data_IF_452581093656
#
_entry.id   IF_452581093656
#
_cell.length_a   1.000
_cell.length_b   1.000
_cell.length_c   1.000
_cell.angle_alpha   90.00
_cell.angle_beta   90.00
_cell.angle_gamma   90.00
#
_symmetry.space_group_name_H-M   'P 1'
#
loop_
_entity.id
_entity.type
_entity.pdbx_description
1 polymer ?
#
# COMPACT_ATOMS: atom_id res chain seq x y z
N UNK A 1 -23.31 1.63 9.76
CA UNK A 1 -22.95 0.07 9.56
C UNK A 1 -22.55 -0.08 10.98
N UNK A 2 -22.93 -1.51 11.04
CA UNK A 2 -22.97 -2.12 12.29
C UNK A 2 -21.61 -2.03 12.21
N UNK A 3 -20.97 -2.11 14.00
CA UNK A 3 -19.51 -2.17 13.90
C UNK A 3 -19.02 -3.83 13.95
N UNK A 4 -20.07 -5.09 14.03
CA UNK A 4 -19.83 -6.41 13.31
C UNK A 4 -19.30 -5.94 12.52
N UNK A 5 -19.81 -5.01 11.31
CA UNK A 5 -19.53 -5.43 9.95
C UNK A 5 -18.25 -4.46 9.66
N UNK A 6 -17.43 -3.52 10.33
CA UNK A 6 -16.05 -2.77 10.51
C UNK A 6 -14.89 -3.16 10.79
N UNK A 7 -15.27 -4.02 11.68
CA UNK A 7 -13.78 -4.40 12.21
C UNK A 7 -13.48 -5.77 10.33
N UNK A 8 -14.07 -6.69 10.72
CA UNK A 8 -13.86 -7.64 9.13
C UNK A 8 -13.55 -6.20 7.92
N UNK A 9 -13.73 -5.23 7.75
CA UNK A 9 -13.67 -4.60 6.80
C UNK A 9 -12.12 -3.90 6.61
N UNK A 10 -11.93 -3.33 8.07
CA UNK A 10 -10.73 -2.82 8.36
C UNK A 10 -9.37 -4.03 8.29
N UNK A 11 -9.90 -5.24 8.78
CA UNK A 11 -8.76 -6.63 8.11
C UNK A 11 -8.41 -6.71 7.11
N UNK A 12 -9.35 -6.44 6.17
CA UNK A 12 -9.18 -6.68 5.00
C UNK A 12 -8.35 -5.67 4.20
N UNK A 13 -8.44 -4.21 4.41
CA UNK A 13 -8.04 -2.97 3.77
C UNK A 13 -6.54 -3.49 4.41
N UNK A 14 -6.15 -3.34 5.65
CA UNK A 14 -4.49 -4.04 6.00
C UNK A 14 -4.36 -4.81 5.29
N UNK A 15 -4.58 -5.80 4.77
CA UNK A 15 -4.20 -7.34 4.59
C UNK A 15 -3.81 -6.61 2.79
N UNK A 16 -4.50 -5.76 2.58
CA UNK A 16 -4.38 -5.27 0.99
C UNK A 16 -3.35 -4.11 0.80
N UNK A 17 -3.17 -3.37 2.10
CA UNK A 17 -2.74 -2.62 2.11
C UNK A 17 -0.73 -3.47 2.08
N UNK A 18 -1.07 -4.36 2.97
CA UNK A 18 0.38 -5.41 2.71
C UNK A 18 0.63 -5.61 1.73
N UNK A 19 -0.51 -6.37 0.87
CA UNK A 19 0.27 -7.07 -0.61
C UNK A 19 0.54 -6.06 -1.55
N UNK A 20 -0.17 -4.64 -1.29
CA UNK A 20 0.58 -3.31 -2.36
C UNK A 20 1.96 -2.82 -1.93
N UNK A 21 2.51 -2.46 -0.50
CA UNK A 21 3.23 -2.62 -0.35
C UNK A 21 4.54 -3.59 -0.15
N UNK A 22 4.32 -5.07 -0.26
CA UNK A 22 4.96 -6.34 -0.70
C UNK A 22 5.58 -6.32 -2.08
N UNK A 23 4.40 -6.19 -3.04
CA UNK A 23 4.61 -5.56 -4.53
C UNK A 23 5.91 -4.17 -4.78
N UNK A 24 5.47 -3.46 -3.96
CA UNK A 24 6.21 -2.38 -4.37
C UNK A 24 8.14 -2.38 -3.28
N UNK A 25 8.01 -3.36 -3.26
CA UNK A 25 9.16 -3.53 -2.35
C UNK A 25 9.97 -4.53 -3.39
N UNK A 26 9.13 -5.58 -4.40
CA UNK A 26 9.93 -6.47 -4.82
C UNK A 26 10.07 -5.37 -6.47
N UNK A 27 9.60 -4.37 -6.92
CA UNK A 27 9.85 -3.53 -7.76
C UNK A 27 10.79 -2.40 -7.43
N UNK A 28 11.34 -2.38 -6.32
CA UNK A 28 12.31 -1.55 -5.57
C UNK A 28 13.77 -2.26 -5.73
N UNK A 29 13.33 -3.47 -5.32
CA UNK A 29 14.34 -4.19 -5.42
C UNK A 29 15.13 -4.34 -6.79
N UNK A 30 14.18 -4.59 -7.77
CA UNK A 30 14.43 -4.98 -9.21
C UNK A 30 14.98 -3.66 -9.82
N UNK A 31 14.46 -2.38 -9.41
CA UNK A 31 15.03 -1.60 -9.78
C UNK A 31 16.85 -0.79 -8.99
N UNK A 32 16.55 -1.43 -7.82
CA UNK A 32 18.22 -1.30 -6.99
C UNK A 32 19.05 -2.18 -7.90
N UNK A 33 18.82 -3.42 -8.18
CA UNK A 33 19.85 -4.41 -9.28
C UNK A 33 20.30 -3.63 -10.06
N UNK A 34 19.20 -3.00 -11.04
CA UNK A 34 19.53 -2.42 -11.82
C UNK A 34 21.14 -1.53 -12.33
N UNK A 35 20.73 -0.42 -10.71
CA UNK A 35 21.05 0.64 -10.13
C UNK A 35 22.33 -0.10 -10.25
N UNK A 36 22.81 -1.08 -9.04
CA UNK A 36 23.71 -1.81 -9.21
C UNK A 36 24.91 -2.56 -9.84
N UNK A 37 24.30 -2.78 -10.99
CA UNK A 37 25.07 -3.32 -12.42
C UNK A 37 25.37 -2.18 -13.02
N UNK A 38 24.83 -0.85 -12.75
CA UNK A 38 25.46 0.47 -13.73
C UNK A 38 24.47 0.30 -14.52
N UNK A 39 23.02 -0.11 -14.53
CA UNK A 39 22.03 0.42 -15.56
C UNK A 39 21.02 1.67 -15.31
N UNK A 40 21.86 2.89 -14.69
CA UNK A 40 21.07 3.73 -13.73
C UNK A 40 19.08 3.93 -14.16
N UNK A 41 19.75 4.60 -15.60
CA UNK A 41 17.98 4.82 -16.51
C UNK A 41 17.15 3.61 -16.99
N UNK A 42 17.22 2.19 -16.91
CA UNK A 42 16.56 1.11 -16.18
C UNK A 42 15.99 1.25 -15.07
N UNK A 43 16.85 1.08 -13.70
CA UNK A 43 16.40 1.50 -12.56
C UNK A 43 15.85 2.30 -12.21
N UNK A 44 16.13 3.71 -12.73
CA UNK A 44 15.03 5.11 -12.63
C UNK A 44 13.54 4.51 -13.34
N UNK A 45 13.31 3.93 -14.25
CA UNK A 45 12.11 3.54 -15.22
C UNK A 45 11.82 2.56 -14.21
N UNK A 46 12.04 1.45 -13.99
CA UNK A 46 11.81 0.34 -13.29
C UNK A 46 11.02 0.74 -11.57
N UNK A 47 11.89 1.89 -11.29
CA UNK A 47 11.35 2.51 -9.98
C UNK A 47 10.50 3.22 -9.99
N UNK A 48 9.65 3.85 -11.18
CA UNK A 48 8.31 4.59 -11.70
C UNK A 48 6.84 3.52 -11.35
N UNK A 49 7.47 2.13 -11.29
CA UNK A 49 5.93 1.71 -11.55
C UNK A 49 5.92 1.34 -9.61
N UNK A 50 6.56 1.48 -8.88
CA UNK A 50 6.05 2.02 -7.67
C UNK A 50 5.10 2.96 -7.04
N UNK A 51 4.85 4.22 -7.91
CA UNK A 51 4.12 5.00 -7.54
C UNK A 51 2.77 4.89 -7.42
N UNK A 52 2.14 4.05 -8.65
CA UNK A 52 0.61 3.72 -8.25
C UNK A 52 0.39 2.76 -6.84
N UNK A 53 1.39 2.30 -6.60
CA UNK A 53 1.20 1.02 -5.39
C UNK A 53 1.29 2.15 -4.16
N UNK A 54 1.76 3.26 -4.19
CA UNK A 54 2.15 3.70 -2.83
C UNK A 54 1.07 4.45 -3.02
N UNK A 55 0.35 5.20 -3.83
CA UNK A 55 -0.48 5.83 -4.17
C UNK A 55 -1.87 5.23 -3.31
N UNK A 56 -2.02 3.74 -3.60
CA UNK A 56 -3.28 3.23 -3.45
C UNK A 56 -2.90 2.81 -2.03
N UNK A 57 -1.49 2.45 -1.59
CA UNK A 57 -1.42 2.19 0.16
C UNK A 57 -2.22 3.44 0.94
N UNK A 58 -1.47 4.29 0.32
CA UNK A 58 -1.99 5.66 1.66
C UNK A 58 -3.72 5.43 1.33
N UNK A 59 -4.73 5.66 0.17
CA UNK A 59 -6.04 5.42 -0.17
C UNK A 59 -6.87 4.27 1.02
N UNK A 60 -5.94 3.66 1.09
CA UNK A 60 -6.12 2.32 2.17
C UNK A 60 -6.33 2.63 3.26
N UNK A 61 -5.14 3.53 3.61
CA UNK A 61 -4.99 3.89 5.03
C UNK A 61 -5.77 4.86 5.18
N UNK A 62 -6.20 5.60 4.60
CA UNK A 62 -6.76 6.49 4.88
C UNK A 62 -8.34 5.96 5.03
N UNK A 63 -9.06 4.92 4.07
CA UNK A 63 -10.24 4.28 4.41
C UNK A 63 -9.83 3.75 5.60
N UNK A 64 -9.18 3.17 6.27
CA UNK A 64 -8.94 2.44 7.24
C UNK A 64 -9.44 3.02 8.66
N UNK A 65 -8.88 4.03 8.43
CA UNK A 65 -8.66 5.19 9.63
C UNK A 65 -9.96 5.81 9.96
N UNK A 66 -10.47 6.24 8.68
CA UNK A 66 -11.62 6.50 8.74
C UNK A 66 -13.10 5.86 9.39
N UNK A 67 -13.01 4.47 8.65
CA UNK A 67 -13.80 3.36 9.48
C UNK A 67 -13.27 3.06 10.99
N UNK A 68 -12.22 3.44 11.20
CA UNK A 68 -12.25 3.22 12.93
C UNK A 68 -12.48 4.44 13.68
N UNK A 69 -12.67 5.45 12.82
CA UNK A 69 -13.14 6.85 13.84
C UNK A 69 -14.55 6.52 13.57
N UNK A 70 -15.70 6.60 12.61
CA UNK A 70 -16.57 6.11 12.31
C UNK A 70 -17.42 4.22 13.81
N UNK A 71 -16.64 3.70 13.63
CA UNK A 71 -16.52 2.85 14.79
C UNK A 71 -16.33 3.42 16.23
N UNK A 72 -16.21 4.23 16.45
CA UNK A 72 -15.94 5.01 17.81
C UNK A 72 -16.69 5.88 17.89
N UNK A 73 -16.98 6.67 16.82
CA UNK A 73 -18.01 7.59 17.20
C UNK A 73 -19.43 7.21 17.27
N UNK A 74 -19.98 5.79 17.47
CA UNK A 74 -21.56 5.23 17.06
C UNK A 74 -21.46 4.68 18.88
N UNK A 75 -20.25 4.72 19.54
CA UNK A 75 -20.41 4.39 21.25
C UNK A 75 -20.89 5.80 22.23
#
# INVERSE_FOLDING_TARGET
>A
MERASIEPAIKLIIAEIHIRLSEATRIAKAAEACVQNGAIAEGIEVSMDIEQLIYEAGRLQDAASLLARISRDQD
#
